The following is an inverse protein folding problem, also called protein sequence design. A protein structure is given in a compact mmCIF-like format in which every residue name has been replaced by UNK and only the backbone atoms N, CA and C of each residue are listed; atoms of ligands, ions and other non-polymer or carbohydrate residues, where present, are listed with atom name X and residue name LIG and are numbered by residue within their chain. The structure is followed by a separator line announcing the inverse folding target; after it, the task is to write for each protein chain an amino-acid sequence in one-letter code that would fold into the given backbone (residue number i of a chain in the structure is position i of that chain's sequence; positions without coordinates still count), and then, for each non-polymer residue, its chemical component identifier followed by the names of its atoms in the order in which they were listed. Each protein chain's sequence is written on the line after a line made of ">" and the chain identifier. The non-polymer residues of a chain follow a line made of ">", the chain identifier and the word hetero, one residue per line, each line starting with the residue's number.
data_IF_492004127352
#
_entry.id   IF_492004127352
#
_cell.length_a   1.000
_cell.length_b   1.000
_cell.length_c   1.000
_cell.angle_alpha   90.00
_cell.angle_beta   90.00
_cell.angle_gamma   90.00
#
_symmetry.space_group_name_H-M   'P 1'
#
loop_
_entity.id
_entity.type
_entity.pdbx_description
1 polymer ?
#
# COMPACT_ATOMS: atom_id res chain seq x y z
N UNK A 1 67.05 25.54 1.60
CA UNK A 1 66.63 24.87 2.41
C UNK A 1 65.08 24.80 2.27
N UNK A 2 64.76 23.70 1.50
CA UNK A 2 63.74 23.99 0.16
C UNK A 2 62.42 23.29 0.94
N UNK A 3 61.09 23.91 0.53
CA UNK A 3 59.45 24.20 1.20
C UNK A 3 59.11 22.73 0.97
N UNK A 4 59.48 21.65 0.41
CA UNK A 4 58.99 20.61 0.15
C UNK A 4 58.72 19.48 1.55
N UNK A 5 58.89 19.45 2.62
CA UNK A 5 58.72 18.71 3.35
C UNK A 5 57.12 18.99 4.36
N UNK A 6 56.60 20.27 4.13
CA UNK A 6 55.27 21.23 4.87
C UNK A 6 53.77 20.35 4.24
N UNK A 7 54.13 20.20 2.60
CA UNK A 7 52.83 19.70 2.35
C UNK A 7 52.11 18.07 1.90
N UNK A 8 53.18 17.33 2.54
CA UNK A 8 52.94 16.17 2.24
C UNK A 8 52.18 15.42 3.34
N UNK A 9 52.06 16.03 5.00
CA UNK A 9 51.26 15.95 6.22
C UNK A 9 49.71 16.09 5.82
N UNK A 10 49.22 17.26 4.68
CA UNK A 10 48.25 18.04 4.38
C UNK A 10 47.01 17.72 3.37
N UNK A 11 47.59 16.16 3.05
CA UNK A 11 46.76 15.75 2.10
C UNK A 11 45.73 14.71 2.52
N UNK A 12 46.24 13.93 3.59
CA UNK A 12 46.01 12.83 4.63
C UNK A 12 44.62 13.00 5.30
N UNK A 13 44.49 14.63 5.42
CA UNK A 13 43.41 14.79 6.57
C UNK A 13 42.18 15.25 5.58
N UNK A 14 41.90 15.60 4.26
CA UNK A 14 40.76 16.24 3.15
C UNK A 14 39.90 15.34 2.92
N UNK A 15 40.20 13.70 3.03
CA UNK A 15 39.72 12.55 2.73
C UNK A 15 38.58 12.38 3.77
N UNK A 16 38.03 13.98 4.79
CA UNK A 16 36.94 13.30 5.41
C UNK A 16 35.68 13.36 4.40
N UNK A 17 35.28 12.05 4.61
CA UNK A 17 34.00 11.21 4.96
C UNK A 17 32.77 12.13 4.39
N UNK A 18 32.83 12.16 3.22
CA UNK A 18 31.61 12.27 2.60
C UNK A 18 30.67 10.70 2.65
N UNK A 19 30.74 10.34 3.89
CA UNK A 19 29.73 8.96 4.24
C UNK A 19 28.34 9.88 4.04
N UNK A 20 28.15 9.71 2.80
CA UNK A 20 26.52 9.59 2.38
C UNK A 20 25.76 9.00 2.79
N UNK A 21 25.52 9.31 4.21
CA UNK A 21 24.49 7.95 5.23
C UNK A 21 23.17 8.53 4.52
N UNK A 22 23.05 8.06 3.39
CA UNK A 22 21.53 7.18 2.26
C UNK A 22 20.84 6.70 3.69
N UNK A 23 20.11 7.55 4.49
CA UNK A 23 19.04 7.84 5.62
C UNK A 23 18.17 6.55 4.38
N UNK A 24 17.98 5.42 4.95
CA UNK A 24 17.64 4.30 4.33
C UNK A 24 15.92 4.70 4.62
N UNK A 25 15.15 5.99 3.67
CA UNK A 25 13.85 5.70 3.47
C UNK A 25 13.22 4.64 4.29
N UNK A 26 12.38 4.66 5.29
CA UNK A 26 11.86 3.93 5.67
C UNK A 26 10.66 3.71 4.94
N UNK A 27 10.27 2.49 4.24
CA UNK A 27 9.36 2.64 3.30
C UNK A 27 8.07 2.89 4.08
N UNK A 28 7.45 4.21 4.47
CA UNK A 28 6.17 4.21 4.79
C UNK A 28 4.81 3.67 4.41
N UNK A 29 4.70 2.32 5.26
CA UNK A 29 3.32 2.05 4.69
C UNK A 29 1.99 3.01 5.01
N UNK A 30 1.48 3.91 4.20
CA UNK A 30 0.39 4.63 4.63
C UNK A 30 -0.64 3.38 4.73
N UNK A 31 -1.64 3.61 6.27
CA UNK A 31 -2.58 3.54 6.68
C UNK A 31 -3.93 4.06 6.13
N UNK A 32 -4.88 3.47 5.72
CA UNK A 32 -6.03 4.38 4.84
C UNK A 32 -7.27 3.80 5.32
N UNK A 33 -8.24 4.66 5.31
CA UNK A 33 -9.78 4.14 5.17
C UNK A 33 -10.30 5.17 4.03
N UNK A 34 -10.95 3.87 3.35
CA UNK A 34 -11.94 4.29 2.08
C UNK A 34 -13.23 4.48 2.20
N UNK A 35 -13.83 5.17 2.15
CA UNK A 35 -15.51 5.54 1.77
C UNK A 35 -16.13 5.53 0.63
N UNK A 36 -17.36 5.50 0.12
CA UNK A 36 -17.88 6.10 -0.84
C UNK A 36 -18.18 7.77 -0.40
N UNK A 37 -18.16 8.68 -1.51
CA UNK A 37 -18.40 9.96 -1.62
C UNK A 37 -19.82 10.14 0.29
N UNK A 38 -21.06 9.20 0.28
CA UNK A 38 -21.61 9.78 0.72
C UNK A 38 -20.97 9.05 2.67
N UNK A 39 -20.12 8.42 2.54
CA UNK A 39 -19.47 7.96 3.55
C UNK A 39 -20.25 6.69 4.85
N UNK A 40 -21.13 6.28 3.84
CA UNK A 40 -22.29 5.36 4.44
C UNK A 40 -21.65 3.85 5.04
N UNK A 41 -20.55 3.63 4.75
CA UNK A 41 -19.76 3.04 4.78
C UNK A 41 -17.85 3.31 5.06
N UNK A 42 -17.16 2.65 5.59
CA UNK A 42 -15.59 3.03 6.08
C UNK A 42 -14.84 0.97 5.42
N UNK A 43 -13.95 1.21 4.65
CA UNK A 43 -12.97 0.04 5.21
C UNK A 43 -11.08 0.47 5.08
N UNK A 44 -11.17 0.17 6.61
CA UNK A 44 -9.35 0.65 7.17
C UNK A 44 -8.52 -0.69 5.99
N UNK A 45 -7.71 0.16 5.60
CA UNK A 45 -6.20 -1.04 5.26
C UNK A 45 -5.07 -0.26 6.08
N UNK A 46 -4.70 -1.62 6.75
CA UNK A 46 -3.40 -1.39 7.57
C UNK A 46 -2.35 -1.97 7.11
N UNK A 47 -1.19 -2.08 6.53
CA UNK A 47 -0.49 -3.08 6.33
C UNK A 47 0.84 -2.86 7.55
N UNK A 48 1.27 -4.34 7.62
CA UNK A 48 2.34 -4.09 8.84
C UNK A 48 3.50 -5.48 8.32
N UNK A 49 4.32 -4.87 7.45
CA UNK A 49 5.50 -5.94 6.97
C UNK A 49 4.95 -6.18 5.73
N UNK A 50 5.33 -7.60 5.25
CA UNK A 50 4.35 -7.68 4.40
C UNK A 50 2.87 -8.81 4.52
N UNK A 51 2.51 -8.17 4.80
CA UNK A 51 0.84 -8.43 5.54
C UNK A 51 0.14 -7.14 5.91
N UNK A 52 -1.01 -7.48 4.88
CA UNK A 52 -2.29 -6.07 4.74
C UNK A 52 -3.36 -6.52 5.59
N UNK A 53 -4.29 -5.66 6.11
CA UNK A 53 -5.38 -6.11 6.99
C UNK A 53 -6.09 -5.36 6.14
N UNK A 54 -7.10 -5.89 5.69
CA UNK A 54 -8.52 -5.21 4.53
C UNK A 54 -9.69 -5.43 5.86
N UNK A 55 -10.04 -4.40 7.13
CA UNK A 55 -10.83 -4.43 7.84
C UNK A 55 -12.24 -3.41 7.30
N UNK A 56 -13.75 -4.42 7.86
CA UNK A 56 -14.41 -3.51 7.51
C UNK A 56 -15.00 -2.61 8.96
N UNK A 57 -14.71 -1.42 8.85
CA UNK A 57 -15.27 -0.23 9.59
C UNK A 57 -14.30 0.51 9.62
N UNK A 58 -14.37 1.87 10.66
CA UNK A 58 -13.18 2.41 11.04
C UNK A 58 -12.03 1.68 12.00
N UNK A 59 -10.76 1.54 11.36
CA UNK A 59 -10.13 1.21 12.82
C UNK A 59 -9.04 1.83 12.80
N UNK A 60 -8.05 2.11 14.07
CA UNK A 60 -6.54 2.50 14.20
C UNK A 60 -5.72 1.83 14.34
N UNK A 61 -6.50 0.25 15.12
CA UNK A 61 -5.54 -0.77 14.83
C UNK A 61 -6.10 -2.13 14.03
N UNK A 62 -5.39 -3.04 14.10
CA UNK A 62 -5.84 -4.34 13.81
C UNK A 62 -6.62 -5.14 14.36
N UNK A 63 -8.12 -5.04 14.20
CA UNK A 63 -8.99 -6.01 14.50
C UNK A 63 -9.01 -7.62 14.53
N UNK A 64 -8.92 -8.37 15.47
CA UNK A 64 -9.12 -9.72 15.32
C UNK A 64 -10.38 -10.82 14.83
N UNK A 65 -10.91 -9.22 14.57
CA UNK A 65 -12.18 -10.00 13.89
C UNK A 65 -12.52 -8.83 12.35
N UNK A 66 -13.58 -9.48 11.49
CA UNK A 66 -14.30 -9.09 10.53
C UNK A 66 -13.04 -7.81 9.26
N UNK A 67 -12.20 -8.71 8.95
CA UNK A 67 -10.81 -8.80 8.38
C UNK A 67 -10.36 -9.34 7.56
N UNK A 68 -9.88 -9.19 6.13
CA UNK A 68 -8.84 -9.78 5.13
C UNK A 68 -7.73 -9.68 5.78
N UNK A 69 -7.23 -11.12 5.59
CA UNK A 69 -5.69 -11.06 5.80
C UNK A 69 -4.79 -11.32 4.48
N UNK A 70 -4.29 -10.34 4.09
CA UNK A 70 -3.39 -10.82 2.78
C UNK A 70 -1.51 -10.75 3.55
N UNK A 71 -0.43 -11.96 2.13
CA UNK A 71 0.39 -12.25 2.13
C UNK A 71 1.22 -11.35 1.19
N UNK A 72 1.91 -10.38 1.29
CA UNK A 72 2.13 -8.98 0.27
C UNK A 72 3.59 -9.84 -0.12
N UNK A 73 3.85 -10.63 0.21
CA UNK A 73 5.45 -11.41 -0.22
C UNK A 73 5.84 -11.10 -1.60
N UNK A 74 4.82 -11.54 -2.43
CA UNK A 74 4.89 -12.00 -3.83
C UNK A 74 4.60 -10.69 -4.24
N UNK A 75 4.31 -9.07 -3.97
CA UNK A 75 3.56 -8.00 -4.15
C UNK A 75 4.72 -7.09 -4.30
N UNK A 76 5.17 -6.70 -5.30
CA UNK A 76 6.39 -6.10 -6.17
C UNK A 76 5.99 -4.23 -4.84
N UNK A 77 6.96 -4.05 -4.89
CA UNK A 77 7.08 -2.63 -3.77
C UNK A 77 6.90 -1.49 -4.73
N UNK A 78 7.28 -1.00 -5.86
CA UNK A 78 6.96 -0.21 -6.63
C UNK A 78 5.56 0.03 -7.36
N UNK A 79 5.11 -1.33 -7.69
CA UNK A 79 3.60 -1.57 -7.81
C UNK A 79 2.42 -1.82 -6.99
N UNK A 80 2.77 -2.21 -5.70
CA UNK A 80 1.55 -1.92 -5.09
C UNK A 80 0.21 -1.28 -4.49
N UNK A 81 -0.54 -1.59 -5.77
CA UNK A 81 -1.62 -1.11 -5.84
C UNK A 81 -2.66 -2.14 -5.73
N UNK A 82 -4.39 -1.78 -5.34
CA UNK A 82 -5.28 -2.78 -4.98
C UNK A 82 -6.32 -1.79 -6.11
N UNK A 83 -7.23 -2.46 -6.41
CA UNK A 83 -8.10 -1.78 -6.81
C UNK A 83 -9.66 -2.32 -5.72
N UNK A 84 -10.33 -1.47 -5.80
CA UNK A 84 -11.58 -1.00 -4.46
C UNK A 84 -12.67 -0.25 -5.72
N UNK A 85 -14.00 -1.24 -5.40
CA UNK A 85 -15.39 -1.14 -5.84
C UNK A 85 -16.13 -1.28 -4.42
N UNK A 86 -17.03 0.10 -4.67
CA UNK A 86 -18.20 0.07 -3.50
C UNK A 86 -19.90 -0.23 -4.49
N UNK A 87 -20.45 -0.82 -3.77
CA UNK A 87 -21.74 -1.19 -4.16
C UNK A 87 -21.67 -1.89 -5.52
N UNK A 88 -20.84 -2.92 -6.16
CA UNK A 88 -20.81 -3.20 -7.29
C UNK A 88 -21.61 -5.02 -7.19
N UNK A 89 -22.21 -5.45 -7.94
CA UNK A 89 -22.77 -6.55 -8.35
C UNK A 89 -23.36 -7.10 -6.35
N UNK A 90 -24.07 -6.02 -5.75
CA UNK A 90 -24.23 -6.95 -4.74
C UNK A 90 -23.38 -6.96 -3.81
N UNK A 91 -22.30 -6.78 -4.18
CA UNK A 91 -21.31 -6.47 -2.84
C UNK A 91 -21.17 -4.87 -2.29
N UNK A 92 -20.92 -5.03 -0.89
CA UNK A 92 -20.28 -3.55 -0.33
C UNK A 92 -19.41 -3.48 -0.89
N UNK A 93 -18.14 -4.36 -0.83
CA UNK A 93 -16.89 -4.05 -1.21
C UNK A 93 -16.08 -4.88 -2.17
N UNK A 94 -16.22 -4.64 -3.61
CA UNK A 94 -14.93 -5.83 -3.97
C UNK A 94 -13.42 -5.13 -4.19
N UNK A 95 -12.88 -5.97 -3.60
CA UNK A 95 -11.25 -5.56 -4.12
C UNK A 95 -10.84 -7.02 -4.22
N UNK A 96 -9.66 -5.95 -5.30
CA UNK A 96 -8.75 -6.72 -6.39
C UNK A 96 -6.93 -6.55 -6.04
N UNK A 97 -6.57 -7.37 -5.34
CA UNK A 97 -4.83 -6.99 -5.25
C UNK A 97 -4.26 -8.25 -5.95
N UNK A 98 -3.39 -7.48 -6.90
CA UNK A 98 -2.71 -8.64 -7.68
C UNK A 98 -1.49 -9.29 -7.24
N UNK A 99 -1.05 -9.96 -7.35
CA UNK A 99 0.22 -11.34 -6.24
C UNK A 99 -0.27 -10.99 -5.12
N UNK A 100 -1.10 -10.60 -4.69
CA UNK A 100 -1.45 -10.76 -2.86
C UNK A 100 -2.14 -11.93 -2.72
N UNK A 101 -1.67 -12.88 -1.44
CA UNK A 101 -2.36 -14.11 -1.80
C UNK A 101 -2.89 -14.15 -0.13
N UNK A 102 -4.31 -14.40 -0.19
CA UNK A 102 -5.29 -14.50 1.17
C UNK A 102 -4.55 -15.27 1.85
N UNK A 103 -4.42 -15.22 2.95
CA UNK A 103 -3.90 -15.84 4.21
C UNK A 103 -5.31 -16.23 5.18
N UNK A 104 -6.03 -15.34 5.01
CA UNK A 104 -7.21 -15.01 6.12
C UNK A 104 -8.56 -14.32 5.92
N UNK A 105 -9.60 -15.06 5.91
CA UNK A 105 -10.70 -14.22 5.70
C UNK A 105 -11.99 -14.27 6.48
N UNK A 106 -11.51 -12.98 7.15
CA UNK A 106 -13.09 -12.91 8.45
C UNK A 106 -14.05 -12.24 8.15
N UNK A 107 -14.10 -11.59 6.78
CA UNK A 107 -15.15 -10.80 6.28
C UNK A 107 -16.65 -11.69 6.15
N UNK A 108 -17.64 -10.74 6.29
CA UNK A 108 -18.79 -11.82 5.38
C UNK A 108 -19.04 -12.05 3.87
N UNK A 109 -18.51 -13.04 3.92
CA UNK A 109 -18.74 -13.60 2.08
C UNK A 109 -19.88 -12.65 1.29
N UNK A 110 -20.75 -12.53 2.16
CA UNK A 110 -22.09 -12.36 1.47
C UNK A 110 -22.03 -10.69 1.27
N UNK A 111 -20.99 -9.88 1.49
CA UNK A 111 -21.07 -8.76 2.05
C UNK A 111 -19.72 -7.74 1.17
N UNK A 112 -18.88 -8.50 1.24
CA UNK A 112 -17.48 -8.36 0.77
C UNK A 112 -16.89 -9.32 -0.39
N UNK A 113 -16.58 -9.09 -1.33
CA UNK A 113 -15.84 -10.14 -2.35
C UNK A 113 -14.29 -9.78 -2.46
N UNK A 114 -13.66 -10.66 -2.22
CA UNK A 114 -11.53 -10.67 -3.13
C UNK A 114 -11.94 -11.22 -4.14
N UNK A 115 -10.63 -10.46 -4.52
CA UNK A 115 -9.97 -11.59 -5.98
C UNK A 115 -8.71 -11.08 -6.44
N UNK A 116 -8.19 -12.42 -6.57
CA UNK A 116 -6.96 -12.06 -6.98
C UNK A 116 -6.70 -11.81 -8.45
N UNK A 117 -7.01 -11.04 -9.43
CA UNK A 117 -6.99 -11.32 -10.77
C UNK A 117 -5.85 -11.17 -11.37
N UNK A 118 -5.62 -12.86 -11.93
CA UNK A 118 -4.62 -13.08 -12.95
C UNK A 118 -5.45 -12.22 -14.22
N UNK A 119 -4.80 -11.85 -15.67
CA UNK A 119 -4.98 -11.42 -16.68
C UNK A 119 -4.23 -13.11 -17.67
N UNK A 120 -4.70 -12.82 -19.11
CA UNK A 120 -4.85 -14.25 -19.66
C UNK A 120 -3.36 -14.88 -20.01
N UNK A 121 -2.64 -14.36 -19.29
CA UNK A 121 -0.91 -14.85 -19.16
C UNK A 121 -0.74 -15.02 -17.83
N UNK A 122 -1.41 -15.54 -16.99
CA UNK A 122 -0.79 -15.00 -15.58
C UNK A 122 -0.17 -13.90 -14.75
N UNK A 123 -0.37 -12.83 -15.59
CA UNK A 123 0.00 -11.62 -14.53
C UNK A 123 -1.20 -11.11 -14.53
N UNK A 124 -1.29 -10.23 -13.46
CA UNK A 124 -1.99 -9.56 -12.59
C UNK A 124 -2.64 -8.55 -13.35
N UNK A 125 -4.02 -8.28 -13.70
CA UNK A 125 -4.60 -7.26 -14.46
C UNK A 125 -5.69 -6.54 -13.45
N UNK A 126 -5.91 -5.26 -13.96
CA UNK A 126 -6.53 -4.32 -13.27
C UNK A 126 -8.14 -4.71 -13.86
N UNK A 127 -8.29 -5.56 -14.98
CA UNK A 127 -9.78 -5.63 -15.64
C UNK A 127 -10.65 -6.12 -14.75
N UNK A 128 -11.88 -5.21 -14.72
CA UNK A 128 -12.98 -5.36 -13.72
C UNK A 128 -13.53 -4.20 -12.55
N UNK A 129 -12.47 -3.27 -12.83
CA UNK A 129 -12.30 -1.95 -11.83
C UNK A 129 -12.90 -0.61 -12.83
N UNK A 130 -13.19 -0.51 -13.59
CA UNK A 130 -13.28 0.93 -14.06
C UNK A 130 -14.45 1.43 -13.60
N UNK A 131 -15.12 0.65 -13.51
CA UNK A 131 -16.54 1.37 -13.13
C UNK A 131 -16.79 3.06 -11.75
N UNK A 132 -17.79 3.98 -12.21
CA UNK A 132 -17.56 5.13 -11.27
C UNK A 132 -17.11 5.12 -10.04
N UNK A 133 -17.88 3.88 -9.39
CA UNK A 133 -17.61 3.84 -7.62
C UNK A 133 -16.17 2.66 -7.63
N UNK A 134 -15.48 2.85 -8.57
CA UNK A 134 -14.27 2.28 -8.51
C UNK A 134 -13.19 2.85 -8.36
N UNK A 135 -12.16 2.34 -7.89
CA UNK A 135 -10.56 2.93 -7.60
C UNK A 135 -9.74 2.20 -7.35
N UNK A 136 -8.16 2.66 -8.22
CA UNK A 136 -7.40 1.90 -7.94
C UNK A 136 -6.57 2.80 -6.77
N UNK A 137 -5.97 2.55 -6.08
CA UNK A 137 -5.51 2.48 -4.57
C UNK A 137 -3.66 2.31 -4.92
N UNK A 138 -2.97 3.05 -4.68
CA UNK A 138 -1.47 2.88 -4.43
C UNK A 138 -1.07 3.19 -3.21
N UNK A 139 -1.25 2.14 -1.98
CA UNK A 139 -1.01 2.72 -1.14
C UNK A 139 0.43 3.10 -0.22
N UNK A 140 1.34 3.33 -1.40
CA UNK A 140 3.24 4.01 -0.80
C UNK A 140 2.39 5.21 -1.47
N UNK A 141 1.59 5.73 -2.00
CA UNK A 141 1.61 7.19 -2.62
C UNK A 141 0.60 7.72 -2.11
N UNK A 142 1.07 9.13 -2.32
CA UNK A 142 -0.30 10.26 -1.49
C UNK A 142 -1.06 10.71 -2.56
N UNK A 143 -2.02 9.72 -3.79
CA UNK A 143 -2.92 9.64 -4.42
C UNK A 143 -3.84 9.21 -4.18
N UNK A 144 -4.83 10.10 -4.67
CA UNK A 144 -6.34 9.90 -4.88
C UNK A 144 -6.86 8.77 -5.41
N UNK A 145 -7.62 8.14 -5.02
CA UNK A 145 -8.81 7.12 -6.35
C UNK A 145 -9.05 7.98 -7.67
N UNK A 146 -8.95 6.95 -8.41
CA UNK A 146 -9.34 7.26 -10.03
C UNK A 146 -11.13 7.71 -10.00
N UNK A 147 -11.82 7.25 -9.11
CA UNK A 147 -12.95 7.22 -8.84
C UNK A 147 -14.25 8.22 -8.14
N UNK A 148 -15.28 7.53 -7.66
CA UNK A 148 -16.07 7.84 -6.53
C UNK A 148 -15.77 7.57 -5.42
N UNK A 149 -14.53 7.77 -5.14
CA UNK A 149 -14.52 7.08 -3.62
C UNK A 149 -13.23 8.58 -3.10
N UNK A 150 -13.76 7.92 -0.94
CA UNK A 150 -12.95 8.83 -0.53
C UNK A 150 -11.94 8.00 -0.36
N UNK A 151 -10.68 8.84 0.13
CA UNK A 151 -9.67 8.33 0.77
C UNK A 151 -8.62 8.90 1.95
N UNK A 152 -8.81 8.56 3.13
CA UNK A 152 -7.84 9.41 4.23
C UNK A 152 -6.99 8.92 4.59
N UNK A 153 -5.93 9.27 4.63
CA UNK A 153 -4.56 8.63 5.29
C UNK A 153 -5.01 8.97 7.07
N UNK A 154 -4.53 7.55 7.76
CA UNK A 154 -4.45 7.50 9.10
C UNK A 154 -3.17 7.88 8.97
N UNK A 155 -2.64 9.15 10.68
CA UNK A 155 -1.38 9.15 10.69
C UNK A 155 -1.30 8.49 12.45
N UNK A 156 -0.38 7.89 12.28
CA UNK A 156 0.59 7.18 13.40
C UNK A 156 0.39 8.00 14.67
#
# INVERSE_FOLDING_TARGET
>A
MTIKEKYFSLVLFTVILVSCGQEKRQEEWHHIEISPLDGSQVVTVITKGEKRYIMNGKHKDISDDNYLLLDLSKVDRLGDGFSVCWGENGYKWKIASAYARVVENKLDPTKYLYSQPLGDYGQPTSEGYTGKSCGGILIREKRGPNGDLKVKYIVD
#
